data_IF_028109063448
#
_entry.id   IF_028109063448
#
_cell.length_a   1.000
_cell.length_b   1.000
_cell.length_c   1.000
_cell.angle_alpha   90.00
_cell.angle_beta   90.00
_cell.angle_gamma   90.00
#
_symmetry.space_group_name_H-M   'P 1'
#
loop_
_entity.id
_entity.type
_entity.pdbx_description
1 polymer ?
#
# COMPACT_ATOMS: atom_id res chain seq x y z
N UNK A 1 32.45 2.45 -8.72
CA UNK A 1 32.83 1.76 -10.03
C UNK A 1 31.73 0.54 -8.89
N UNK A 2 30.65 0.12 -10.23
CA UNK A 2 29.75 -0.79 -9.25
C UNK A 2 30.19 -1.70 -8.49
N UNK A 3 30.18 -2.49 -7.74
CA UNK A 3 30.35 -3.90 -7.17
C UNK A 3 29.06 -4.93 -7.74
N UNK A 4 29.58 -5.84 -7.99
CA UNK A 4 29.09 -6.81 -8.79
C UNK A 4 28.06 -7.64 -7.92
N UNK A 5 27.07 -7.09 -7.28
CA UNK A 5 26.22 -7.18 -6.12
C UNK A 5 25.22 -7.79 -6.66
N UNK A 6 23.68 -8.15 -5.99
CA UNK A 6 22.69 -8.17 -6.85
C UNK A 6 21.36 -7.55 -5.74
N UNK A 7 21.00 -6.62 -5.95
CA UNK A 7 19.85 -5.83 -6.07
C UNK A 7 18.43 -6.19 -6.39
N UNK A 8 17.18 -5.88 -5.20
CA UNK A 8 16.00 -5.73 -5.41
C UNK A 8 15.52 -4.59 -6.24
N UNK A 9 16.39 -3.59 -5.82
CA UNK A 9 15.86 -2.37 -6.45
C UNK A 9 16.81 -1.17 -6.60
N UNK A 10 16.61 0.10 -7.23
CA UNK A 10 17.73 0.98 -7.39
C UNK A 10 17.88 1.53 -5.77
N UNK A 11 17.06 1.75 -5.05
CA UNK A 11 17.19 2.24 -3.64
C UNK A 11 17.61 1.50 -3.26
N UNK A 12 17.34 0.51 -2.83
CA UNK A 12 18.39 -0.56 -1.92
C UNK A 12 20.32 -0.75 -2.25
N UNK A 13 20.00 -0.48 -3.62
CA UNK A 13 21.19 -0.33 -3.99
C UNK A 13 22.41 1.18 -3.21
N UNK A 14 21.77 2.33 -3.38
CA UNK A 14 21.34 3.44 -2.75
C UNK A 14 21.82 3.40 -1.44
N UNK A 15 20.86 2.33 -0.60
CA UNK A 15 21.68 2.77 0.51
C UNK A 15 22.56 1.90 1.36
N UNK A 16 22.75 0.72 0.16
CA UNK A 16 24.34 -0.31 0.53
C UNK A 16 25.60 0.40 -0.07
N UNK A 17 25.30 1.38 -1.39
CA UNK A 17 26.58 1.69 -1.72
C UNK A 17 26.59 3.06 -2.00
N UNK A 18 27.72 3.70 -1.92
CA UNK A 18 27.78 5.07 -1.23
C UNK A 18 28.38 5.61 -2.87
N UNK A 19 28.12 4.83 -4.43
CA UNK A 19 28.23 5.61 -5.70
C UNK A 19 26.64 5.43 -6.44
N UNK A 20 26.84 6.62 -7.46
CA UNK A 20 25.75 6.06 -8.44
C UNK A 20 25.41 4.98 -9.33
N UNK A 21 24.09 4.46 -9.81
CA UNK A 21 24.55 3.26 -10.52
C UNK A 21 24.21 3.61 -11.94
N UNK A 22 25.13 3.80 -12.79
CA UNK A 22 25.78 3.55 -13.89
C UNK A 22 24.12 3.43 -14.96
N UNK A 23 23.44 3.97 -15.61
CA UNK A 23 22.48 3.54 -16.43
C UNK A 23 23.38 2.59 -17.87
N UNK A 24 22.77 1.55 -17.63
CA UNK A 24 23.01 0.44 -18.73
C UNK A 24 21.55 -0.16 -19.69
N UNK A 25 21.89 -0.11 -20.43
CA UNK A 25 20.30 -0.96 -21.70
C UNK A 25 20.79 -2.63 -21.16
N UNK A 26 21.46 -3.14 -21.13
CA UNK A 26 21.44 -4.79 -20.78
C UNK A 26 21.42 -4.73 -19.38
N UNK A 27 20.16 -5.60 -18.92
CA UNK A 27 20.11 -5.80 -17.39
C UNK A 27 20.13 -7.53 -17.11
N UNK A 28 20.87 -7.40 -15.97
CA UNK A 28 20.61 -9.11 -15.57
C UNK A 28 19.91 -9.22 -14.24
N UNK A 29 18.73 -10.31 -14.49
CA UNK A 29 18.23 -10.27 -13.45
C UNK A 29 18.53 -12.05 -13.19
N UNK A 30 18.06 -12.23 -12.07
CA UNK A 30 17.61 -13.37 -11.56
C UNK A 30 16.30 -13.98 -10.99
N UNK A 31 15.85 -15.11 -11.42
CA UNK A 31 14.41 -15.56 -11.20
C UNK A 31 14.20 -16.19 -10.01
N UNK A 32 13.28 -15.10 -9.13
CA UNK A 32 12.72 -15.98 -7.60
C UNK A 32 12.39 -17.30 -7.46
N UNK A 33 11.40 -18.19 -8.58
CA UNK A 33 10.91 -19.03 -8.67
C UNK A 33 11.80 -20.33 -9.65
N UNK A 34 12.93 -19.21 -10.41
CA UNK A 34 13.70 -21.03 -11.05
C UNK A 34 14.63 -20.80 -10.97
N UNK A 35 15.09 -19.65 -10.18
CA UNK A 35 17.22 -19.32 -10.18
C UNK A 35 17.65 -19.05 -10.81
N UNK A 36 17.10 -19.22 -11.96
CA UNK A 36 18.04 -18.61 -13.41
C UNK A 36 17.85 -17.63 -13.62
N UNK A 37 19.52 -17.14 -13.83
CA UNK A 37 19.55 -15.68 -14.41
C UNK A 37 19.47 -15.70 -15.65
N UNK A 38 19.00 -14.54 -16.20
CA UNK A 38 18.57 -13.98 -17.91
C UNK A 38 18.82 -12.79 -17.81
N UNK A 39 19.07 -12.24 -18.96
CA UNK A 39 19.49 -10.58 -19.65
C UNK A 39 18.03 -10.34 -20.13
N UNK A 40 18.29 -9.29 -20.44
CA UNK A 40 17.53 -8.51 -20.78
C UNK A 40 17.34 -7.28 -21.31
N UNK A 41 17.22 -6.90 -22.71
CA UNK A 41 17.41 -5.48 -23.19
C UNK A 41 16.27 -4.23 -22.67
N UNK A 42 16.65 -3.43 -21.61
CA UNK A 42 15.54 -2.28 -21.66
C UNK A 42 15.47 -1.26 -22.37
N UNK A 43 15.68 -1.25 -23.61
CA UNK A 43 15.56 -0.44 -24.88
C UNK A 43 13.97 -0.62 -25.41
N UNK A 44 13.54 -2.32 -25.47
CA UNK A 44 12.13 -2.57 -26.09
C UNK A 44 11.64 -3.46 -24.88
N UNK A 45 10.54 -2.58 -24.61
CA UNK A 45 10.11 -3.14 -23.44
C UNK A 45 8.37 -3.62 -23.49
N UNK A 46 8.29 -4.73 -24.26
CA UNK A 46 7.18 -5.35 -24.50
C UNK A 46 5.91 -5.71 -23.14
N UNK A 47 5.20 -6.14 -23.33
CA UNK A 47 4.27 -7.20 -22.51
C UNK A 47 4.81 -8.51 -22.28
N UNK A 48 5.18 -9.12 -23.10
CA UNK A 48 5.84 -10.50 -23.07
C UNK A 48 7.46 -10.67 -22.10
N UNK A 49 7.67 -9.17 -21.82
CA UNK A 49 8.59 -8.96 -21.39
C UNK A 49 8.44 -8.94 -19.62
N UNK A 50 7.67 -8.53 -18.68
CA UNK A 50 6.87 -8.95 -18.04
C UNK A 50 7.24 -10.37 -17.27
N UNK A 51 7.22 -11.11 -17.92
CA UNK A 51 7.72 -12.65 -17.64
C UNK A 51 9.10 -13.07 -17.68
N UNK A 52 9.43 -14.22 -16.25
CA UNK A 52 10.47 -14.78 -16.84
C UNK A 52 10.96 -15.91 -17.66
N UNK A 53 11.52 -15.93 -18.65
CA UNK A 53 11.92 -17.03 -19.72
C UNK A 53 11.62 -18.74 -19.68
N UNK A 54 11.98 -18.29 -18.89
CA UNK A 54 12.57 -19.98 -18.37
C UNK A 54 11.39 -20.43 -17.33
N UNK A 55 10.35 -20.20 -16.40
CA UNK A 55 9.24 -20.46 -15.41
C UNK A 55 8.14 -19.70 -15.89
N UNK A 56 8.06 -18.47 -16.78
CA UNK A 56 6.78 -18.02 -16.79
C UNK A 56 6.11 -17.17 -15.12
N UNK A 57 7.30 -16.80 -14.79
CA UNK A 57 7.32 -16.26 -13.42
C UNK A 57 7.42 -14.15 -13.63
N UNK A 58 6.09 -13.88 -13.64
CA UNK A 58 5.78 -12.41 -13.54
C UNK A 58 6.82 -11.66 -12.58
N UNK A 59 7.74 -11.02 -13.05
CA UNK A 59 8.88 -10.19 -12.17
C UNK A 59 8.37 -8.50 -12.10
N UNK A 60 7.30 -8.12 -12.71
CA UNK A 60 6.84 -6.45 -12.69
C UNK A 60 5.74 -6.35 -12.08
N UNK A 61 5.62 -6.19 -10.41
CA UNK A 61 4.32 -6.43 -9.47
C UNK A 61 4.11 -4.99 -9.39
N UNK A 62 2.45 -4.99 -9.63
CA UNK A 62 2.24 -3.75 -9.16
C UNK A 62 2.48 -2.92 -7.82
N UNK A 63 2.72 -1.84 -7.97
CA UNK A 63 3.03 -1.03 -6.14
C UNK A 63 1.92 -0.97 -5.30
N UNK A 64 2.00 -1.91 -4.32
CA UNK A 64 1.14 -2.20 -3.17
C UNK A 64 0.77 -0.47 -2.41
N UNK A 65 0.04 0.37 -2.76
CA UNK A 65 0.12 1.34 -2.21
C UNK A 65 -0.53 0.97 -0.53
N UNK A 66 -0.47 1.47 0.41
CA UNK A 66 -0.89 1.27 2.01
C UNK A 66 -1.88 1.77 1.62
N UNK A 67 -3.19 1.27 1.55
CA UNK A 67 -4.74 1.78 2.31
C UNK A 67 -4.51 2.78 3.35
N UNK A 68 -4.93 3.56 3.72
CA UNK A 68 -5.14 3.99 4.66
C UNK A 68 -6.29 3.53 5.80
N UNK A 69 -5.83 2.55 6.75
CA UNK A 69 -6.90 2.28 7.30
C UNK A 69 -7.21 2.61 9.08
N UNK A 70 -8.05 3.30 8.53
CA UNK A 70 -8.65 3.99 9.98
C UNK A 70 -9.19 2.90 11.23
N UNK A 71 -8.20 2.80 11.53
CA UNK A 71 -8.09 1.49 12.58
C UNK A 71 -8.91 1.95 13.57
N UNK A 72 -9.65 1.99 14.45
CA UNK A 72 -10.55 2.09 15.64
C UNK A 72 -9.59 1.79 16.52
N UNK A 73 -8.43 1.71 17.45
CA UNK A 73 -8.34 1.22 18.76
C UNK A 73 -9.61 1.24 20.07
N UNK A 74 -10.52 0.48 20.05
CA UNK A 74 -11.20 0.33 20.77
C UNK A 74 -10.36 -0.71 22.39
N UNK A 75 -9.86 0.01 23.08
CA UNK A 75 -9.91 -0.69 24.64
C UNK A 75 -10.71 -1.18 25.02
N UNK A 76 -10.65 -2.72 25.63
CA UNK A 76 -11.10 -3.96 25.89
C UNK A 76 -12.75 -3.37 26.18
N UNK A 77 -13.77 -3.61 25.64
CA UNK A 77 -15.46 -3.70 26.47
C UNK A 77 -15.81 -3.75 27.36
N UNK A 78 -14.81 -4.20 28.55
CA UNK A 78 -15.31 -4.04 29.90
C UNK A 78 -14.64 -3.35 30.49
N UNK A 79 -13.90 -2.87 30.18
CA UNK A 79 -13.63 -1.28 30.82
C UNK A 79 -14.22 -0.13 30.31
N UNK A 80 -14.22 0.02 29.39
CA UNK A 80 -14.92 0.96 28.57
C UNK A 80 -16.13 1.09 27.68
N UNK A 81 -17.42 0.90 28.45
CA UNK A 81 -18.76 0.89 27.86
C UNK A 81 -19.14 1.91 26.98
N UNK A 82 -18.10 2.96 26.16
CA UNK A 82 -18.52 4.18 25.88
C UNK A 82 -18.89 3.35 24.52
N UNK A 83 -18.17 2.47 23.80
CA UNK A 83 -18.03 2.15 22.50
C UNK A 83 -19.60 1.12 22.10
N UNK A 84 -20.06 0.57 23.40
CA UNK A 84 -21.16 -0.28 23.68
C UNK A 84 -22.41 0.58 23.31
N UNK A 85 -22.95 0.38 22.56
CA UNK A 85 -24.51 0.95 21.98
C UNK A 85 -25.55 -0.11 22.88
N UNK A 86 -26.11 0.49 23.93
CA UNK A 86 -26.98 0.02 24.59
C UNK A 86 -28.79 0.29 23.83
N UNK A 87 -29.20 -1.00 23.63
CA UNK A 87 -30.60 -0.49 22.71
C UNK A 87 -31.54 -0.21 23.75
N UNK A 88 -31.71 -0.89 25.10
CA UNK A 88 -32.86 0.33 25.84
C UNK A 88 -32.90 1.37 26.38
N UNK A 89 -31.64 1.80 26.05
CA UNK A 89 -31.37 3.47 26.38
C UNK A 89 -32.07 4.38 24.87
N UNK A 90 -33.03 5.25 25.19
CA UNK A 90 -33.77 5.85 24.20
C UNK A 90 -32.04 6.51 23.78
N UNK A 91 -31.30 6.57 22.57
CA UNK A 91 -30.92 7.66 22.26
C UNK A 91 -30.56 8.90 22.25
N UNK A 92 -30.43 9.79 22.47
CA UNK A 92 -30.25 11.35 22.36
C UNK A 92 -30.68 11.40 21.02
N UNK A 93 -31.93 12.10 20.52
CA UNK A 93 -32.29 12.54 19.01
C UNK A 93 -30.97 13.57 18.54
N UNK A 94 -30.26 12.76 17.79
CA UNK A 94 -29.21 14.14 16.87
C UNK A 94 -29.77 14.86 16.64
N UNK A 95 -30.04 16.12 16.85
CA UNK A 95 -30.03 17.35 16.70
C UNK A 95 -29.25 17.89 15.61
N UNK A 96 -30.24 17.87 14.61
CA UNK A 96 -29.47 17.99 13.20
C UNK A 96 -29.61 19.65 13.23
N UNK A 97 -28.02 20.53 12.90
CA UNK A 97 -28.05 21.98 12.42
C UNK A 97 -29.40 21.97 11.63
N UNK A 98 -29.97 21.32 11.16
CA UNK A 98 -31.50 21.66 10.20
C UNK A 98 -32.99 21.73 11.24
N UNK A 99 -32.81 21.02 12.02
CA UNK A 99 -34.04 21.42 12.91
C UNK A 99 -34.38 22.53 13.62
N UNK A 100 -35.14 23.22 12.40
CA UNK A 100 -35.38 24.35 12.69
C UNK A 100 -37.13 24.83 13.51
N UNK A 101 -37.73 23.74 13.59
CA UNK A 101 -38.62 23.52 13.97
C UNK A 101 -38.92 23.72 15.47
N UNK A 102 -37.93 23.88 16.63
CA UNK A 102 -37.77 24.18 17.56
C UNK A 102 -38.29 24.98 18.43
N UNK A 103 -37.94 26.63 17.71
CA UNK A 103 -38.13 27.79 17.89
C UNK A 103 -39.64 28.42 17.49
N UNK A 104 -40.47 27.37 16.99
CA UNK A 104 -41.45 28.22 16.55
C UNK A 104 -42.70 28.14 17.59
N UNK A 105 -42.61 27.38 18.28
CA UNK A 105 -43.80 27.10 19.56
C UNK A 105 -43.85 28.09 20.36
N UNK A 106 -42.68 29.21 20.89
CA UNK A 106 -42.74 29.83 21.91
C UNK A 106 -42.64 31.35 21.06
N UNK A 107 -43.59 31.88 20.26
CA UNK A 107 -44.07 33.30 19.63
C UNK A 107 -46.01 32.95 18.98
N UNK A 108 -46.22 33.02 20.54
CA UNK A 108 -47.78 32.93 19.41
C UNK A 108 -48.67 32.61 20.28
#
# INVERSE_FOLDING_TARGET
MCKHKWFDCAECHHEQESHRLLQTFEMTFACKKCKKCFRKDAQEFEEADEYCPHCDNHFVIDAVVPKPALTVEGEDARMDNRMLKDDRVKGSQNRSIFDIQSDADKLG
#
